data_IF_163694116528
#
_entry.id   IF_163694116528
#
_cell.length_a   1.000
_cell.length_b   1.000
_cell.length_c   1.000
_cell.angle_alpha   90.00
_cell.angle_beta   90.00
_cell.angle_gamma   90.00
#
_symmetry.space_group_name_H-M   'P 1'
#
loop_
_entity.id
_entity.type
_entity.pdbx_description
1 polymer ?
#
# COMPACT_ATOMS: atom_id res chain seq x y z
N UNK A 1 0.80 -5.12 -6.33
CA UNK A 1 1.83 -4.37 -6.59
C UNK A 1 3.11 -3.85 -6.24
N UNK A 2 3.51 -3.77 -5.11
CA UNK A 2 4.82 -3.61 -4.35
C UNK A 2 6.05 -4.67 -5.51
N UNK A 3 5.68 -5.82 -5.54
CA UNK A 3 6.34 -7.19 -6.12
C UNK A 3 6.81 -6.46 -8.29
N UNK A 4 5.75 -6.45 -8.46
CA UNK A 4 5.12 -5.18 -9.88
C UNK A 4 6.61 -4.32 -9.99
N UNK A 5 6.44 -3.52 -8.70
CA UNK A 5 7.18 -2.21 -9.00
C UNK A 5 8.60 -3.06 -9.23
N UNK A 6 9.24 -3.49 -7.63
CA UNK A 6 10.42 -4.10 -7.68
C UNK A 6 11.12 -4.26 -8.85
N UNK A 7 10.30 -5.23 -9.71
CA UNK A 7 10.90 -5.98 -10.97
C UNK A 7 10.91 -5.00 -11.96
N UNK A 8 9.97 -4.15 -12.38
CA UNK A 8 10.09 -3.53 -13.52
C UNK A 8 11.18 -2.38 -13.65
N UNK A 9 12.11 -2.50 -12.90
CA UNK A 9 13.30 -1.97 -12.42
C UNK A 9 13.10 0.12 -13.82
N UNK A 10 11.93 0.33 -13.50
CA UNK A 10 11.76 1.79 -13.81
C UNK A 10 12.35 2.90 -13.05
N UNK A 11 13.72 2.56 -12.71
CA UNK A 11 14.24 3.62 -11.92
C UNK A 11 15.95 4.34 -13.07
N UNK A 12 16.02 5.24 -12.32
CA UNK A 12 17.13 5.79 -12.77
C UNK A 12 18.29 5.12 -12.72
N UNK A 13 19.62 4.56 -13.82
CA UNK A 13 20.20 4.02 -14.12
C UNK A 13 21.44 3.73 -13.00
N UNK A 14 21.70 4.43 -12.13
CA UNK A 14 22.68 4.09 -11.55
C UNK A 14 21.87 3.29 -10.03
N UNK A 15 20.77 3.56 -9.75
CA UNK A 15 19.71 2.79 -8.82
C UNK A 15 19.66 1.38 -9.67
N UNK A 16 19.56 1.44 -10.87
CA UNK A 16 19.01 -0.12 -11.59
C UNK A 16 20.39 -0.88 -11.48
N UNK A 17 21.74 -0.62 -11.39
CA UNK A 17 22.57 -0.91 -11.28
C UNK A 17 22.92 -1.48 -9.68
N UNK A 18 22.70 -0.26 -8.97
CA UNK A 18 22.46 -1.35 -7.45
C UNK A 18 21.96 -2.16 -7.14
N UNK A 19 20.26 -1.67 -7.68
CA UNK A 19 19.63 -2.86 -7.39
C UNK A 19 19.78 -3.93 -8.14
N UNK A 20 20.93 -4.26 -9.41
CA UNK A 20 21.35 -5.65 -9.96
C UNK A 20 22.15 -5.80 -9.35
N UNK A 21 23.58 -5.61 -8.35
CA UNK A 21 24.35 -6.05 -7.25
C UNK A 21 23.20 -6.78 -6.26
N UNK A 22 22.41 -6.01 -6.29
CA UNK A 22 21.55 -6.71 -4.97
C UNK A 22 20.85 -7.96 -5.55
N UNK A 23 19.82 -7.56 -6.08
CA UNK A 23 19.09 -8.84 -7.04
C UNK A 23 19.26 -9.62 -8.05
N UNK A 24 20.46 -9.19 -8.54
CA UNK A 24 20.87 -9.81 -9.74
C UNK A 24 21.44 -9.62 -10.97
N UNK A 25 22.57 -9.26 -11.37
CA UNK A 25 22.58 -9.27 -13.13
C UNK A 25 21.58 -9.36 -14.64
N UNK A 26 21.58 -10.84 -14.36
CA UNK A 26 21.29 -11.07 -15.66
C UNK A 26 19.73 -11.35 -15.49
N UNK A 27 18.77 -11.26 -13.87
CA UNK A 27 17.78 -11.35 -13.79
C UNK A 27 17.32 -11.14 -12.22
N UNK A 28 16.44 -11.44 -11.18
CA UNK A 28 16.67 -11.28 -10.05
C UNK A 28 16.93 -13.01 -9.86
N UNK A 29 17.63 -12.84 -8.56
CA UNK A 29 18.18 -14.13 -7.63
C UNK A 29 17.06 -15.04 -7.11
N UNK A 30 15.97 -14.29 -6.41
CA UNK A 30 14.48 -14.74 -5.81
C UNK A 30 13.67 -15.16 -7.24
N UNK A 31 13.38 -15.91 -7.98
CA UNK A 31 12.09 -15.95 -8.69
C UNK A 31 10.80 -16.11 -8.05
N UNK A 32 10.54 -16.12 -6.96
CA UNK A 32 9.81 -16.31 -6.07
C UNK A 32 8.59 -15.27 -5.97
N UNK A 33 7.45 -15.40 -6.04
CA UNK A 33 6.36 -13.75 -6.65
C UNK A 33 5.41 -14.13 -5.44
N UNK A 34 5.42 -12.30 -5.72
CA UNK A 34 4.30 -12.23 -4.57
C UNK A 34 4.64 -11.84 -2.97
N UNK A 35 4.38 -10.98 -2.15
CA UNK A 35 4.79 -10.45 -0.88
C UNK A 35 3.41 -10.66 -0.05
N UNK A 36 2.23 -10.70 -0.49
CA UNK A 36 0.92 -10.30 0.54
C UNK A 36 0.26 -12.16 0.97
N UNK A 37 -0.53 -11.99 1.98
CA UNK A 37 -0.62 -13.46 2.72
C UNK A 37 -1.91 -13.12 2.94
N UNK A 38 -2.86 -14.36 3.26
CA UNK A 38 -3.69 -14.82 4.06
C UNK A 38 -4.36 -16.07 4.14
N UNK A 39 -3.91 -17.27 4.92
CA UNK A 39 -4.36 -18.36 4.82
C UNK A 39 -4.35 -19.01 6.37
N UNK A 40 -4.28 -20.45 6.66
CA UNK A 40 -4.50 -21.33 7.73
C UNK A 40 -3.04 -21.75 7.82
N UNK A 41 -2.84 -22.22 8.40
CA UNK A 41 -1.56 -22.34 9.80
C UNK A 41 -1.80 -23.68 9.55
N UNK A 42 -1.32 -24.51 8.47
CA UNK A 42 -0.93 -25.74 8.58
C UNK A 42 0.32 -26.89 9.61
N UNK A 43 1.02 -25.96 10.05
CA UNK A 43 2.07 -26.66 10.50
C UNK A 43 2.75 -25.66 11.42
N UNK A 44 3.12 -25.48 12.58
CA UNK A 44 4.21 -24.91 13.18
C UNK A 44 5.55 -25.61 13.91
N UNK A 45 6.69 -24.72 13.81
CA UNK A 45 7.89 -25.36 14.35
C UNK A 45 7.98 -25.66 15.99
N UNK A 46 8.85 -26.19 16.56
CA UNK A 46 8.64 -26.64 17.59
C UNK A 46 9.14 -25.82 19.20
N UNK A 47 9.22 -24.23 18.54
CA UNK A 47 10.13 -22.92 19.32
C UNK A 47 8.26 -22.02 19.30
N UNK A 48 7.59 -22.04 18.56
CA UNK A 48 6.08 -21.43 18.09
C UNK A 48 5.51 -21.21 19.50
N UNK A 49 5.15 -20.33 19.61
CA UNK A 49 3.78 -20.38 21.09
C UNK A 49 2.80 -19.10 21.01
N UNK A 50 2.82 -18.52 20.05
CA UNK A 50 2.24 -17.21 19.93
C UNK A 50 0.66 -18.17 19.02
N UNK A 51 0.91 -19.01 18.04
CA UNK A 51 0.03 -19.52 16.65
C UNK A 51 -0.15 -20.97 16.78
N UNK A 52 -1.35 -21.63 16.33
CA UNK A 52 -1.65 -22.95 16.56
C UNK A 52 -2.02 -23.51 14.91
N UNK A 53 -1.93 -24.54 14.94
CA UNK A 53 -2.47 -25.34 13.67
C UNK A 53 -3.85 -24.89 13.57
N UNK A 54 -4.46 -24.64 12.31
CA UNK A 54 -5.74 -24.02 11.68
C UNK A 54 -5.94 -22.58 12.75
N UNK A 55 -4.92 -21.57 12.72
CA UNK A 55 -5.30 -20.08 13.20
C UNK A 55 -5.05 -19.94 11.88
N UNK A 56 -6.85 -19.05 11.66
CA UNK A 56 -6.44 -18.28 10.23
C UNK A 56 -5.67 -16.76 10.60
N UNK A 57 -4.72 -16.66 9.54
CA UNK A 57 -3.61 -15.36 9.63
C UNK A 57 -3.63 -14.76 8.60
N UNK A 58 -2.78 -13.47 8.40
CA UNK A 58 -2.62 -12.54 7.18
C UNK A 58 -1.71 -11.84 7.36
N UNK A 59 -0.60 -11.61 6.50
CA UNK A 59 0.52 -10.96 6.95
C UNK A 59 1.21 -10.85 5.53
N UNK A 60 2.55 -10.43 5.96
CA UNK A 60 3.48 -10.30 4.42
C UNK A 60 4.56 -11.51 4.54
N UNK A 61 5.40 -11.47 2.94
CA UNK A 61 6.64 -12.50 3.30
C UNK A 61 7.91 -11.20 3.56
N UNK A 62 7.57 -10.07 3.21
CA UNK A 62 8.92 -9.38 3.59
C UNK A 62 9.42 -9.36 2.45
N UNK A 63 11.01 -9.13 1.86
CA UNK A 63 11.75 -9.62 1.30
C UNK A 63 12.33 -10.69 0.86
N UNK A 64 11.14 -11.86 1.55
CA UNK A 64 11.64 -13.36 0.92
C UNK A 64 10.81 -12.92 -0.27
N UNK A 65 9.86 -12.64 -0.40
CA UNK A 65 8.72 -13.06 -1.63
C UNK A 65 8.25 -14.66 -1.23
N UNK A 66 7.39 -14.60 -2.45
CA UNK A 66 6.81 -16.26 -2.33
C UNK A 66 5.32 -16.62 -1.77
N UNK A 67 4.49 -15.17 -1.66
CA UNK A 67 3.22 -15.53 -1.31
C UNK A 67 2.59 -15.86 -2.56
N UNK A 68 2.47 -15.99 -3.91
CA UNK A 68 2.05 -16.42 -4.68
C UNK A 68 2.23 -18.11 -4.50
N UNK A 69 1.94 -18.41 -3.77
CA UNK A 69 1.93 -20.31 -3.93
C UNK A 69 1.18 -20.75 -3.04
N UNK A 70 0.64 -21.81 -2.90
CA UNK A 70 -0.02 -22.50 -1.99
C UNK A 70 0.33 -22.86 -0.30
N UNK A 71 1.96 -22.74 -0.19
CA UNK A 71 2.53 -22.50 1.08
C UNK A 71 3.57 -22.03 1.25
N UNK A 72 3.81 -21.44 2.21
CA UNK A 72 4.71 -20.14 2.57
C UNK A 72 5.20 -20.40 4.21
N UNK A 73 6.51 -20.90 4.62
CA UNK A 73 7.35 -20.97 5.58
C UNK A 73 6.76 -18.94 6.06
N UNK A 74 6.85 -19.00 7.02
CA UNK A 74 7.08 -17.21 7.98
C UNK A 74 7.21 -17.42 9.27
N UNK A 75 8.42 -16.80 9.92
CA UNK A 75 8.92 -16.88 11.00
C UNK A 75 7.51 -16.15 11.94
N UNK A 76 7.68 -16.63 13.50
CA UNK A 76 6.87 -16.21 14.21
C UNK A 76 6.98 -14.43 14.85
N UNK A 77 8.41 -14.28 15.26
CA UNK A 77 9.13 -13.45 15.55
C UNK A 77 9.93 -12.77 14.00
N UNK A 78 9.85 -11.94 13.22
CA UNK A 78 10.44 -11.36 12.05
C UNK A 78 11.39 -10.40 12.34
N UNK A 79 12.77 -10.32 11.54
CA UNK A 79 13.53 -9.22 11.88
C UNK A 79 13.07 -8.31 10.97
N UNK A 80 13.94 -7.13 10.60
CA UNK A 80 13.15 -5.93 10.03
C UNK A 80 13.24 -6.17 8.40
N UNK A 81 13.83 -7.06 7.60
CA UNK A 81 13.67 -7.47 6.02
C UNK A 81 12.75 -8.60 5.85
N UNK A 82 12.29 -9.66 7.20
CA UNK A 82 11.59 -10.47 7.20
C UNK A 82 10.39 -10.24 6.91
N UNK A 83 9.52 -11.23 6.26
CA UNK A 83 7.44 -11.38 7.00
C UNK A 83 7.31 -11.79 7.78
N UNK A 84 6.29 -11.71 8.09
CA UNK A 84 5.30 -12.03 9.57
C UNK A 84 3.98 -11.73 9.03
N UNK A 85 2.95 -12.78 10.11
CA UNK A 85 1.77 -12.78 10.32
C UNK A 85 1.36 -12.70 11.40
N UNK A 86 -0.18 -11.71 11.65
CA UNK A 86 -1.17 -11.66 12.40
C UNK A 86 -2.68 -12.40 12.51
N UNK A 87 -3.50 -12.77 13.39
CA UNK A 87 -4.30 -13.03 13.56
C UNK A 87 -5.17 -12.44 12.42
N UNK A 88 -6.41 -13.08 11.60
CA UNK A 88 -6.50 -12.65 10.42
C UNK A 88 -8.43 -11.82 11.09
N UNK A 89 -8.50 -10.93 10.58
CA UNK A 89 -10.31 -10.39 11.02
C UNK A 89 -11.03 -11.55 11.14
N UNK A 90 -11.85 -11.35 11.79
CA UNK A 90 -13.10 -12.54 11.63
C UNK A 90 -14.21 -12.01 11.10
N UNK A 91 -14.15 -11.32 10.45
CA UNK A 91 -15.26 -10.73 9.77
C UNK A 91 -14.50 -10.37 7.90
N UNK A 92 -13.56 -10.72 7.96
CA UNK A 92 -13.02 -10.85 6.61
C UNK A 92 -12.65 -12.05 5.84
N UNK A 93 -12.96 -12.25 4.70
CA UNK A 93 -12.56 -13.34 3.76
C UNK A 93 -10.86 -13.66 3.47
N UNK A 94 -10.55 -14.63 3.32
CA UNK A 94 -8.94 -14.41 2.96
C UNK A 94 -8.46 -13.50 1.90
N UNK A 95 -9.17 -13.48 0.99
CA UNK A 95 -8.99 -12.54 -0.19
C UNK A 95 -9.38 -11.24 0.20
N UNK A 96 -9.94 -10.74 1.59
CA UNK A 96 -10.26 -9.45 1.40
C UNK A 96 -8.84 -8.77 2.48
N UNK A 97 -8.83 -10.09 3.42
CA UNK A 97 -7.09 -9.78 4.41
C UNK A 97 -6.31 -9.92 3.59
N UNK A 98 -5.80 -10.36 2.72
CA UNK A 98 -4.03 -10.67 2.02
C UNK A 98 -4.10 -9.46 1.30
N UNK A 99 -5.36 -8.56 1.17
CA UNK A 99 -5.27 -7.42 0.65
C UNK A 99 -4.70 -5.84 1.68
N UNK A 100 -4.62 -6.31 3.05
CA UNK A 100 -4.47 -5.02 4.04
C UNK A 100 -3.20 -5.21 4.23
N UNK A 101 -2.02 -6.14 3.99
CA UNK A 101 -0.84 -6.16 4.74
C UNK A 101 0.18 -4.90 4.01
N UNK A 102 0.17 -5.22 2.81
CA UNK A 102 0.93 -3.55 2.33
C UNK A 102 0.49 -2.64 2.57
N UNK A 103 -1.09 -2.17 1.77
CA UNK A 103 -1.71 -1.16 1.46
C UNK A 103 -2.03 -0.23 2.90
N UNK A 104 -3.08 -1.28 3.68
CA UNK A 104 -3.39 -0.62 4.73
C UNK A 104 -1.85 -0.20 5.80
N UNK A 105 -1.07 -1.02 5.80
CA UNK A 105 0.44 -0.72 6.60
C UNK A 105 0.66 0.79 6.25
N UNK A 106 0.88 0.71 4.96
CA UNK A 106 1.82 1.79 3.90
C UNK A 106 0.48 3.24 4.80
N UNK A 107 -0.49 2.96 4.75
CA UNK A 107 -1.31 3.99 4.31
C UNK A 107 -1.70 4.84 5.84
N UNK A 108 -1.23 3.79 7.31
CA UNK A 108 -1.57 3.85 8.01
C UNK A 108 -0.11 4.78 8.68
N UNK A 109 0.92 4.23 8.47
CA UNK A 109 2.11 4.66 8.47
C UNK A 109 2.49 6.41 7.92
N UNK A 110 2.14 6.65 6.61
CA UNK A 110 2.20 7.70 5.93
C UNK A 110 1.29 8.69 6.60
N UNK A 111 -0.19 8.39 6.90
CA UNK A 111 -1.33 9.20 8.01
C UNK A 111 -0.56 9.54 9.35
N UNK A 112 -0.32 8.72 10.54
CA UNK A 112 0.45 8.93 11.30
C UNK A 112 1.88 9.99 11.39
N UNK A 113 2.40 9.79 10.37
CA UNK A 113 3.54 10.73 9.85
C UNK A 113 3.51 12.17 9.48
N UNK A 114 2.05 12.35 8.64
CA UNK A 114 1.57 13.59 8.80
C UNK A 114 0.68 13.75 9.75
N UNK A 115 0.60 13.19 10.61
CA UNK A 115 0.01 13.77 12.10
C UNK A 115 -1.80 14.11 11.62
N UNK A 116 -2.68 13.08 11.06
CA UNK A 116 -3.58 13.76 10.77
C UNK A 116 -4.71 13.75 11.99
N UNK A 117 -5.30 14.59 11.68
CA UNK A 117 -6.35 15.83 12.78
C UNK A 117 -7.56 15.37 12.39
N UNK A 118 -8.75 15.35 13.37
CA UNK A 118 -10.37 15.68 13.42
C UNK A 118 -9.81 17.19 12.25
N UNK A 119 -10.93 17.35 11.37
CA UNK A 119 -11.61 18.00 10.68
C UNK A 119 -9.66 19.29 9.43
N UNK A 120 -8.96 18.58 9.57
CA UNK A 120 -8.23 18.86 8.73
C UNK A 120 -8.62 18.33 7.21
N UNK A 121 -8.37 19.15 5.92
CA UNK A 121 -8.11 19.00 4.91
C UNK A 121 -7.13 18.00 4.42
N UNK A 122 -7.23 16.48 4.28
CA UNK A 122 -6.16 16.13 3.18
C UNK A 122 -6.41 15.53 1.92
N UNK A 123 -5.57 16.29 1.01
CA UNK A 123 -5.72 15.63 -0.51
C UNK A 123 -5.19 14.55 -0.19
N UNK A 124 -5.62 13.15 -1.59
CA UNK A 124 -4.96 11.71 -1.69
C UNK A 124 -4.60 11.24 -3.15
N UNK A 125 -3.23 11.53 -3.66
CA UNK A 125 -3.23 11.33 -5.10
C UNK A 125 -2.72 10.46 -5.29
N UNK A 126 -3.32 9.93 -6.25
CA UNK A 126 -3.63 8.65 -6.76
C UNK A 126 -4.30 7.32 -6.01
N UNK A 127 -5.38 8.01 -5.56
CA UNK A 127 -6.13 7.11 -4.27
C UNK A 127 -6.71 6.15 -4.83
N UNK A 128 -7.23 5.65 -5.71
CA UNK A 128 -8.02 4.03 -6.62
C UNK A 128 -6.77 3.47 -6.64
N UNK A 129 -6.04 3.22 -6.08
CA UNK A 129 -4.92 2.35 -5.80
C UNK A 129 -4.74 1.46 -4.48
N UNK A 130 -3.83 0.51 -4.40
CA UNK A 130 -3.39 -0.51 -3.30
C UNK A 130 -3.96 0.69 -2.09
N UNK A 131 -2.52 1.18 -2.00
CA UNK A 131 -2.95 2.21 -0.73
C UNK A 131 -3.79 3.36 -0.29
N UNK A 132 -3.90 4.31 -1.62
CA UNK A 132 -4.98 4.79 -1.78
C UNK A 132 -5.96 4.88 -0.92
N UNK A 133 -6.36 3.64 -1.72
CA UNK A 133 -7.97 2.98 -0.90
C UNK A 133 -8.63 3.10 0.59
N UNK A 134 -7.39 2.51 1.44
CA UNK A 134 -7.02 2.35 2.32
C UNK A 134 -6.73 3.92 2.93
N UNK A 135 -5.64 4.59 2.82
CA UNK A 135 -5.82 5.76 2.63
C UNK A 135 -7.30 6.68 3.17
N UNK A 136 -7.91 6.55 2.07
CA UNK A 136 -8.85 7.78 2.22
C UNK A 136 -9.99 6.71 3.69
N UNK A 137 -9.94 5.66 3.30
CA UNK A 137 -10.79 5.17 4.42
C UNK A 137 -10.62 5.65 6.08
N UNK A 138 -8.94 5.44 6.64
CA UNK A 138 -8.13 5.49 7.55
C UNK A 138 -8.05 6.85 7.74
N UNK A 139 -8.13 7.77 6.77
CA UNK A 139 -8.34 9.57 6.98
C UNK A 139 -9.30 9.75 7.70
N UNK A 140 -10.55 8.96 7.14
CA UNK A 140 -11.91 9.26 7.00
C UNK A 140 -12.39 8.74 9.01
N UNK A 141 -11.41 7.78 8.84
CA UNK A 141 -11.46 7.28 10.50
C UNK A 141 -10.89 8.26 11.43
N UNK A 142 -9.53 8.78 11.20
CA UNK A 142 -9.23 10.33 12.22
C UNK A 142 -9.83 11.33 11.93
N UNK A 143 -10.88 11.32 11.38
CA UNK A 143 -11.93 12.82 10.88
C UNK A 143 -11.59 13.88 10.18
N UNK A 144 -10.49 13.72 9.16
CA UNK A 144 -10.22 14.27 8.09
C UNK A 144 -11.46 14.61 7.14
N UNK A 145 -11.35 15.42 6.50
CA UNK A 145 -12.18 15.74 5.11
C UNK A 145 -11.34 15.50 3.86
N UNK A 146 -11.48 14.73 3.68
CA UNK A 146 -10.57 13.62 2.15
C UNK A 146 -11.03 14.11 0.63
N UNK A 147 -10.11 15.05 0.12
CA UNK A 147 -10.07 15.25 -1.22
C UNK A 147 -9.18 13.87 -1.74
N UNK A 148 -10.16 13.01 -2.94
CA UNK A 148 -9.53 11.99 -4.05
C UNK A 148 -9.20 12.11 -5.06
N UNK A 149 -7.68 12.02 -5.59
CA UNK A 149 -7.06 12.64 -7.25
C UNK A 149 -7.41 10.92 -7.73
N UNK A 150 -8.07 10.47 -8.62
CA UNK A 150 -7.73 9.74 -9.65
C UNK A 150 -8.35 9.75 -11.06
N UNK A 151 -8.06 9.14 -11.81
CA UNK A 151 -8.87 8.65 -13.36
C UNK A 151 -10.31 8.68 -13.24
N UNK A 152 -11.12 9.22 -14.25
CA UNK A 152 -12.66 9.04 -14.06
C UNK A 152 -13.25 7.97 -13.74
N UNK A 153 -12.48 6.96 -14.30
CA UNK A 153 -13.28 5.14 -13.97
C UNK A 153 -13.11 5.14 -12.69
N UNK A 154 -12.90 5.44 -11.46
CA UNK A 154 -12.55 5.30 -10.43
C UNK A 154 -13.27 5.90 -9.35
N UNK A 155 -14.05 7.14 -9.44
CA UNK A 155 -14.35 8.01 -8.86
C UNK A 155 -15.34 7.84 -8.06
N UNK A 156 -16.43 6.92 -8.82
CA UNK A 156 -17.97 6.65 -7.86
C UNK A 156 -17.00 5.57 -6.73
N UNK A 157 -16.18 4.69 -6.93
CA UNK A 157 -15.71 3.73 -6.14
C UNK A 157 -15.01 4.70 -4.93
N UNK A 158 -14.31 6.08 -5.07
CA UNK A 158 -13.41 6.80 -3.87
C UNK A 158 -14.90 7.44 -3.32
N UNK A 159 -15.93 7.94 -3.94
CA UNK A 159 -16.89 8.12 -3.38
C UNK A 159 -17.29 7.36 -2.47
N UNK A 160 -17.54 6.27 -2.92
CA UNK A 160 -18.55 5.17 -1.99
C UNK A 160 -17.21 4.26 -0.66
N UNK A 161 -16.11 4.56 -0.50
CA UNK A 161 -15.09 4.59 0.39
C UNK A 161 -14.72 5.55 1.20
N UNK A 162 -15.82 6.94 1.10
CA UNK A 162 -15.65 7.77 2.05
C UNK A 162 -15.09 9.15 1.48
N UNK A 163 -14.18 9.61 0.00
CA UNK A 163 -13.91 10.52 -0.37
C UNK A 163 -15.32 11.95 -0.30
N UNK A 164 -14.68 12.84 0.68
CA UNK A 164 -15.96 13.82 0.54
C UNK A 164 -15.79 14.50 -0.50
N UNK A 165 -14.26 14.78 -1.55
CA UNK A 165 -14.46 15.38 -2.74
C UNK A 165 -13.44 14.26 -3.89
N UNK A 166 -13.59 14.57 -4.77
CA UNK A 166 -13.27 13.43 -5.56
C UNK A 166 -12.79 14.51 -7.24
N UNK A 167 -11.85 14.38 -7.73
CA UNK A 167 -10.84 15.48 -8.61
C UNK A 167 -10.66 14.08 -9.73
N UNK A 168 -10.94 14.48 -11.05
CA UNK A 168 -10.23 13.95 -12.20
C UNK A 168 -9.23 14.36 -12.69
N UNK A 169 -7.88 13.87 -12.73
CA UNK A 169 -6.82 14.35 -12.77
C UNK A 169 -6.71 14.63 -15.02
N UNK A 170 -8.04 14.03 -14.96
CA UNK A 170 -7.69 14.07 -16.48
C UNK A 170 -8.57 15.11 -17.11
N UNK A 171 -9.49 15.83 -16.61
CA UNK A 171 -10.63 16.73 -16.61
C UNK A 171 -9.51 18.23 -16.16
N UNK A 172 -9.30 18.59 -14.98
CA UNK A 172 -8.74 19.53 -13.79
C UNK A 172 -7.46 19.06 -13.53
N UNK A 173 -6.70 20.14 -13.57
CA UNK A 173 -5.64 20.04 -12.37
C UNK A 173 -5.52 20.84 -10.95
N UNK A 174 -5.55 19.81 -9.53
CA UNK A 174 -6.15 19.83 -8.43
C UNK A 174 -5.29 21.34 -7.55
N UNK A 175 -4.06 20.86 -8.47
CA UNK A 175 -2.97 22.61 -7.79
C UNK A 175 -3.76 23.94 -8.48
N UNK A 176 -4.73 23.63 -9.12
CA UNK A 176 -5.10 25.20 -9.85
C UNK A 176 -7.00 25.33 -9.22
N UNK A 177 -7.37 24.65 -8.55
CA UNK A 177 -8.90 24.65 -7.98
C UNK A 177 -8.92 25.64 -6.67
N UNK A 178 -8.22 26.05 -6.22
CA UNK A 178 -7.91 27.18 -5.62
C UNK A 178 -7.83 26.81 -4.20
N UNK A 179 -8.42 24.88 -4.04
CA UNK A 179 -7.97 24.94 -2.25
C UNK A 179 -6.95 24.10 -1.96
N UNK A 180 -6.96 24.19 -0.69
CA UNK A 180 -5.41 24.50 0.15
C UNK A 180 -5.72 23.53 1.29
N UNK A 181 -4.81 22.21 1.54
CA UNK A 181 -4.61 21.26 1.89
C UNK A 181 -3.66 21.45 3.19
N UNK A 182 -3.84 21.03 4.21
CA UNK A 182 -3.27 20.35 5.42
C UNK A 182 -2.65 19.25 5.15
N UNK A 183 -2.71 18.73 4.35
CA UNK A 183 -1.83 17.27 4.35
C UNK A 183 -2.02 16.70 2.76
N UNK A 184 -1.11 16.71 2.18
CA UNK A 184 -1.28 16.28 0.82
C UNK A 184 -0.07 15.06 0.72
N UNK A 185 -1.40 13.51 0.17
CA UNK A 185 -0.69 12.46 0.45
C UNK A 185 -0.75 11.81 -1.36
N UNK A 186 0.52 12.07 -1.61
CA UNK A 186 1.08 11.60 -2.91
C UNK A 186 1.47 10.19 -3.14
N UNK A 187 0.69 9.09 -3.51
CA UNK A 187 0.85 7.51 -3.34
C UNK A 187 1.64 7.60 -4.53
N UNK A 188 1.56 8.07 -5.80
CA UNK A 188 2.20 7.83 -7.20
C UNK A 188 3.84 8.39 -7.86
N UNK A 189 3.61 9.75 -7.01
CA UNK A 189 5.10 10.71 -6.81
C UNK A 189 5.21 10.97 -8.14
N UNK A 190 4.43 11.33 -8.80
CA UNK A 190 4.46 11.42 -10.36
C UNK A 190 4.45 13.57 -10.21
N UNK A 191 3.70 14.05 -9.33
CA UNK A 191 3.67 15.94 -9.36
C UNK A 191 5.07 16.16 -8.38
N UNK A 192 5.61 17.05 -8.84
CA UNK A 192 6.94 17.27 -8.11
C UNK A 192 6.44 17.93 -6.65
N UNK A 193 7.06 18.32 -6.07
CA UNK A 193 6.76 19.30 -4.65
C UNK A 193 6.11 20.84 -5.11
N UNK A 194 7.51 21.19 -5.67
CA UNK A 194 7.02 22.91 -6.33
C UNK A 194 5.81 22.78 -6.97
N UNK A 195 5.43 21.93 -7.31
CA UNK A 195 3.87 22.21 -8.29
C UNK A 195 2.64 22.15 -7.15
N UNK A 196 2.74 21.65 -6.29
CA UNK A 196 2.27 21.58 -5.44
C UNK A 196 2.25 22.67 -4.17
N UNK A 197 3.31 22.86 -3.73
CA UNK A 197 3.30 24.08 -3.33
C UNK A 197 2.04 24.63 -2.36
N UNK A 198 1.96 25.12 -3.97
CA UNK A 198 0.79 26.35 -3.80
C UNK A 198 -0.73 25.74 -3.22
N UNK A 199 -0.73 24.70 -3.14
CA UNK A 199 -2.14 23.42 -2.80
C UNK A 199 -1.76 23.29 -1.20
N UNK A 200 -0.71 23.59 -0.76
CA UNK A 200 0.03 23.27 0.87
C UNK A 200 -0.36 24.74 1.50
N UNK A 201 -0.86 24.79 2.71
CA UNK A 201 -1.08 25.32 3.74
C UNK A 201 0.34 25.69 4.31
N UNK A 202 0.77 26.64 4.89
CA UNK A 202 1.74 27.31 5.14
C UNK A 202 2.95 26.35 6.33
N UNK A 203 2.39 25.51 6.88
CA UNK A 203 2.57 24.25 7.73
C UNK A 203 1.87 22.89 7.50
N UNK A 204 1.53 23.17 6.45
CA UNK A 204 1.15 21.25 6.01
C UNK A 204 2.08 20.92 5.58
N UNK A 205 1.72 19.60 5.66
CA UNK A 205 2.60 18.44 5.20
C UNK A 205 2.52 17.63 4.17
N UNK A 206 3.43 17.56 3.34
CA UNK A 206 3.99 16.81 1.87
C UNK A 206 4.09 15.28 2.12
N UNK A 207 3.30 14.01 2.11
CA UNK A 207 4.16 12.63 2.22
C UNK A 207 4.12 12.70 0.74
N UNK A 208 5.36 11.22 0.55
CA UNK A 208 5.51 10.88 -0.75
C UNK A 208 5.83 9.09 -0.56
N UNK A 209 4.51 8.39 -0.94
CA UNK A 209 4.51 6.55 -0.59
C UNK A 209 5.68 6.43 -1.31
N UNK A 210 6.06 6.72 -2.63
CA UNK A 210 6.81 6.23 -3.54
C UNK A 210 8.34 7.19 -3.96
N UNK A 211 9.09 7.22 -2.74
CA UNK A 211 10.64 7.72 -3.51
C UNK A 211 11.34 7.92 -4.55
N UNK A 212 10.88 6.71 -4.57
CA UNK A 212 12.39 5.81 -5.52
C UNK A 212 12.54 7.02 -6.94
N UNK A 213 10.97 7.57 -7.73
CA UNK A 213 10.93 7.96 -8.37
C UNK A 213 11.35 9.50 -8.63
N UNK A 214 11.37 9.95 -7.04
CA UNK A 214 11.48 11.53 -6.60
C UNK A 214 13.27 11.56 -6.10
N UNK A 215 13.76 10.57 -5.52
CA UNK A 215 14.43 10.77 -4.40
C UNK A 215 15.74 11.88 -5.09
N UNK A 216 15.73 12.46 -6.22
CA UNK A 216 16.46 13.20 -6.84
C UNK A 216 16.33 15.13 -6.19
N UNK A 217 15.11 15.08 -6.12
CA UNK A 217 14.52 16.43 -6.00
C UNK A 217 14.67 16.79 -4.19
N UNK A 218 14.52 15.82 -3.10
CA UNK A 218 13.75 16.26 -2.04
C UNK A 218 14.76 16.93 -1.13
N UNK A 219 16.21 16.86 -0.88
CA UNK A 219 17.61 17.53 -0.58
C UNK A 219 17.37 18.91 -0.52
N UNK A 220 17.08 19.56 -1.51
CA UNK A 220 16.98 20.73 -1.81
C UNK A 220 15.69 21.80 -1.26
N UNK A 221 14.95 21.28 -1.45
CA UNK A 221 13.65 21.89 -0.77
C UNK A 221 13.28 22.01 0.53
N UNK A 222 13.95 21.13 1.34
CA UNK A 222 14.05 21.27 3.04
C UNK A 222 14.21 22.31 3.45
N UNK A 223 15.24 23.54 2.60
CA UNK A 223 16.35 24.01 3.08
C UNK A 223 15.40 25.83 2.91
N UNK A 224 13.94 26.05 1.90
CA UNK A 224 13.71 27.20 1.93
C UNK A 224 12.25 27.09 2.26
N UNK A 225 11.21 26.36 2.67
CA UNK A 225 10.11 26.53 3.07
C UNK A 225 9.77 25.84 4.37
N UNK A 226 8.24 26.46 5.05
CA UNK A 226 7.82 26.25 6.30
C UNK A 226 7.33 25.15 6.84
N UNK A 227 7.20 24.39 5.12
CA UNK A 227 6.19 23.35 4.58
C UNK A 227 7.29 21.85 5.39
N UNK A 228 6.62 20.89 5.55
CA UNK A 228 6.73 19.55 5.95
C UNK A 228 7.46 18.58 4.75
N UNK A 229 8.24 18.12 4.51
CA UNK A 229 8.08 16.63 3.44
C UNK A 229 8.80 15.63 3.50
N UNK A 230 7.87 14.56 3.76
CA UNK A 230 8.56 13.55 4.02
C UNK A 230 8.33 12.20 3.02
N UNK A 231 9.83 11.68 3.11
CA UNK A 231 10.06 10.85 1.44
C UNK A 231 10.98 9.97 2.57
N UNK A 232 9.80 8.85 2.71
CA UNK A 232 10.52 7.34 3.36
C UNK A 232 9.80 6.07 3.00
N UNK A 233 10.41 4.81 2.93
CA UNK A 233 9.92 4.19 3.19
C UNK A 233 9.33 3.50 3.88
N UNK A 234 7.99 2.84 3.92
CA UNK A 234 7.75 2.23 4.56
C UNK A 234 8.01 1.37 5.96
N UNK A 235 8.01 1.48 7.40
CA UNK A 235 8.16 0.68 8.04
C UNK A 235 7.06 -0.52 8.84
N UNK A 236 6.28 -0.96 8.00
CA UNK A 236 5.08 -1.61 9.17
C UNK A 236 5.92 -2.57 9.82
N UNK A 237 4.89 -2.52 11.14
CA UNK A 237 5.03 -3.46 12.18
C UNK A 237 4.15 -4.45 12.07
N UNK A 238 3.72 -5.74 13.08
CA UNK A 238 3.17 -6.80 13.28
C UNK A 238 2.48 -6.09 13.80
N UNK A 239 2.66 -4.54 14.91
CA UNK A 239 1.46 -3.92 15.73
C UNK A 239 0.79 -2.92 14.62
N UNK A 240 1.03 -2.78 13.78
CA UNK A 240 0.50 -2.38 12.85
C UNK A 240 -0.86 -3.08 11.91
N UNK A 241 -0.58 -4.45 11.79
CA UNK A 241 -1.32 -5.48 11.18
C UNK A 241 -2.29 -5.34 12.59
N UNK A 242 -1.60 -5.55 13.87
CA UNK A 242 -2.72 -5.94 14.75
C UNK A 242 -3.97 -4.78 14.71
N UNK A 243 -3.77 -3.16 14.66
CA UNK A 243 -4.69 -2.16 15.01
C UNK A 243 -5.19 -2.16 13.73
N UNK A 244 -5.04 -2.57 12.42
CA UNK A 244 -5.48 -2.86 11.11
C UNK A 244 -6.48 -3.52 11.24
N UNK A 245 -6.22 -4.94 12.06
CA UNK A 245 -7.08 -5.95 12.05
C UNK A 245 -8.30 -5.08 13.14
N UNK A 246 -8.16 -4.71 14.12
CA UNK A 246 -9.30 -4.07 15.24
C UNK A 246 -9.90 -3.13 14.17
N UNK A 247 -9.49 -2.34 13.67
CA UNK A 247 -10.56 -0.78 13.00
C UNK A 247 -11.56 -1.98 11.93
N UNK A 248 -10.76 -2.94 10.73
CA UNK A 248 -11.71 -3.78 10.28
C UNK A 248 -12.53 -4.51 11.14
N UNK A 249 -12.66 -5.06 12.08
CA UNK A 249 -13.55 -5.56 13.02
C UNK A 249 -14.45 -5.13 13.66
N UNK A 250 -14.08 -3.70 14.15
CA UNK A 250 -14.87 -2.46 14.12
C UNK A 250 -16.12 -2.15 13.31
N UNK A 251 -15.62 -2.61 11.83
CA UNK A 251 -15.99 -2.11 10.76
C UNK A 251 -16.13 -0.73 10.39
N UNK A 252 -14.80 -0.39 10.52
CA UNK A 252 -14.28 1.17 9.93
C UNK A 252 -13.96 1.19 8.77
N UNK A 253 -13.66 0.27 7.87
CA UNK A 253 -13.18 0.03 6.72
C UNK A 253 -13.02 -1.42 5.97
N UNK A 254 -12.93 -1.03 4.61
CA UNK A 254 -13.04 -2.60 3.73
C UNK A 254 -12.18 -2.16 2.72
N UNK A 255 -11.61 -3.80 2.24
CA UNK A 255 -11.21 -3.88 1.39
C UNK A 255 -11.40 -3.58 -0.14
N UNK A 256 -10.84 -2.98 -1.20
CA UNK A 256 -11.58 -2.86 -2.46
C UNK A 256 -10.41 -3.94 -3.01
N UNK A 257 -11.54 -5.06 -3.97
CA UNK A 257 -10.78 -5.91 -4.57
C UNK A 257 -11.97 -5.38 -6.44
N UNK A 258 -10.71 -5.25 -7.17
CA UNK A 258 -11.08 -5.22 -8.57
C UNK A 258 -11.53 -6.60 -8.94
N UNK A 259 -10.28 -7.33 -8.96
CA UNK A 259 -10.21 -8.64 -9.62
C UNK A 259 -9.28 -10.00 -8.90
N UNK A 260 -9.99 -10.88 -9.12
CA UNK A 260 -9.50 -12.28 -8.52
C UNK A 260 -9.15 -13.46 -9.85
N UNK A 261 -7.69 -13.84 -9.72
CA UNK A 261 -6.99 -14.53 -10.35
C UNK A 261 -6.57 -16.03 -9.87
N UNK A 262 -7.27 -16.89 -10.33
CA UNK A 262 -6.19 -18.17 -9.65
C UNK A 262 -4.60 -18.05 -9.57
N UNK A 263 -3.99 -18.91 -9.04
CA UNK A 263 -2.80 -18.91 -9.02
C UNK A 263 -1.71 -19.43 -10.50
N UNK A 264 -2.56 -20.06 -11.01
CA UNK A 264 -1.90 -20.23 -12.23
C UNK A 264 -2.37 -18.84 -13.41
N UNK A 265 -2.92 -17.86 -13.05
CA UNK A 265 -2.87 -17.02 -14.02
C UNK A 265 -2.14 -15.77 -13.52
N UNK A 266 -1.31 -15.94 -12.58
CA UNK A 266 -0.11 -14.46 -11.81
C UNK A 266 0.24 -13.97 -13.00
N UNK A 267 0.92 -14.67 -13.46
CA UNK A 267 1.84 -13.76 -14.81
C UNK A 267 0.23 -13.08 -15.20
N UNK A 268 -1.22 -13.18 -15.79
CA UNK A 268 -1.77 -12.35 -16.34
C UNK A 268 -2.71 -11.30 -15.02
N UNK A 269 -2.30 -11.77 -14.10
CA UNK A 269 -2.77 -10.93 -12.92
C UNK A 269 -1.43 -9.45 -12.98
N UNK A 270 -0.29 -9.78 -12.95
CA UNK A 270 0.28 -9.10 -13.02
C UNK A 270 0.78 -7.54 -14.02
N UNK A 271 0.55 -8.36 -15.56
CA UNK A 271 0.17 -7.91 -17.00
C UNK A 271 -0.98 -6.92 -16.68
N UNK A 272 -1.80 -7.65 -16.06
CA UNK A 272 -3.38 -6.31 -15.68
C UNK A 272 -2.69 -5.11 -14.94
N UNK A 273 -2.38 -5.54 -13.47
CA UNK A 273 -1.80 -4.81 -12.36
C UNK A 273 -0.47 -3.53 -13.37
N UNK A 274 0.02 -3.66 -14.58
CA UNK A 274 0.96 -3.25 -14.85
C UNK A 274 0.13 -1.90 -15.96
N UNK A 275 -0.90 -2.03 -16.08
CA UNK A 275 -1.66 -1.08 -16.85
C UNK A 275 -1.95 0.18 -16.18
N UNK A 276 -1.91 0.18 -14.86
CA UNK A 276 -2.12 1.45 -13.61
C UNK A 276 -3.37 1.72 -13.63
N UNK A 277 -4.68 0.45 -14.71
CA UNK A 277 -5.68 0.86 -14.07
C UNK A 277 -6.88 0.03 -13.41
N UNK A 278 -5.98 -0.20 -12.07
CA UNK A 278 -6.82 -1.11 -11.61
C UNK A 278 -7.48 -0.09 -10.35
N UNK A 279 -8.35 -0.85 -9.85
CA UNK A 279 -8.99 -0.44 -8.20
C UNK A 279 -8.80 -1.14 -7.52
N UNK A 280 -8.23 -0.05 -6.56
CA UNK A 280 -7.48 -0.91 -5.03
C UNK A 280 -6.83 -2.28 -5.50
N UNK A 281 -7.24 -3.79 -5.14
CA UNK A 281 -6.46 -4.56 -5.02
C UNK A 281 -6.69 -5.63 -5.87
N UNK A 282 -6.23 -6.33 -6.76
CA UNK A 282 -6.01 -7.67 -7.38
C UNK A 282 -5.18 -8.72 -6.65
N UNK A 283 -6.35 -10.21 -6.17
CA UNK A 283 -5.84 -11.01 -5.16
C UNK A 283 -6.03 -12.33 -6.04
N UNK A 284 -4.88 -12.93 -5.94
CA UNK A 284 -4.46 -14.52 -6.08
C UNK A 284 -5.20 -15.39 -5.41
N UNK A 285 -5.88 -15.90 -5.56
CA UNK A 285 -7.04 -17.45 -5.12
C UNK A 285 -6.33 -18.64 -5.01
N UNK A 286 -6.08 -19.25 -4.21
CA UNK A 286 -5.14 -20.52 -4.52
C UNK A 286 -6.37 -21.31 -3.81
N UNK A 287 -6.75 -22.15 -4.44
CA UNK A 287 -8.19 -23.38 -4.23
C UNK A 287 -7.67 -23.97 -3.75
N UNK A 288 -8.04 -24.69 -2.79
CA UNK A 288 -7.31 -26.09 -2.10
C UNK A 288 -8.48 -27.32 -2.93
N UNK A 289 -7.67 -27.97 -3.37
CA UNK A 289 -8.47 -29.08 -4.42
C UNK A 289 -9.43 -29.75 -2.84
N UNK A 290 -10.37 -30.07 -2.96
CA UNK A 290 -11.18 -30.89 -2.16
C UNK A 290 -11.58 -31.75 -2.21
N UNK A 291 -10.20 -32.70 -2.57
CA UNK A 291 -9.69 -33.86 -2.25
C UNK A 291 -8.60 -34.75 -1.57
N UNK A 292 -9.30 -34.57 -0.30
CA UNK A 292 -8.62 -35.70 0.62
C UNK A 292 -9.62 -36.29 1.17
#
# INVERSE_FOLDING_TARGET
AGDCEMRSLNLPLAYQLMLRMGFGFKGPRNKKTGTEVAGEIEAIGKDVKQFKIGDQVFGSAGMGFGANAEYICLPEKPGEMEGGVAIKPVNMTFEEAATVPFGGRDALHFLRKGEIQSGQKILINGAGGSIGTFAIQLAKHFGAEVTAVDGTAKLDMLRSIGADHVVDYTQEDFTKNGEIYDVIFDVIGKISFSRTSGSIKQNGTYLLANPISQMVQGLWTRMTSSRKVIMETSSGTIADLIFLRKLIEEGKFRSVIDRRYPLEQTAEAHRYVETGNKKGNVVITVVQDSNN
#
